data_IF_095625614932
#
_entry.id   IF_095625614932
#
_cell.length_a   1.000
_cell.length_b   1.000
_cell.length_c   1.000
_cell.angle_alpha   90.00
_cell.angle_beta   90.00
_cell.angle_gamma   90.00
#
_symmetry.space_group_name_H-M   'P 1'
#
loop_
_entity.id
_entity.type
_entity.pdbx_description
1 polymer ?
#
# COMPACT_ATOMS: atom_id res chain seq x y z
N UNK A 1 -1.50 30.01 -19.51
CA UNK A 1 -2.61 30.39 -18.83
C UNK A 1 -2.99 29.23 -17.84
N UNK A 2 -2.74 28.28 -17.73
CA UNK A 2 -2.99 27.18 -16.57
C UNK A 2 -2.58 27.00 -15.51
N UNK A 3 -1.05 27.76 -15.20
CA UNK A 3 -0.33 28.12 -14.30
C UNK A 3 -0.75 29.45 -13.06
N UNK A 4 -1.15 30.43 -13.85
CA UNK A 4 -1.82 31.35 -12.92
C UNK A 4 -2.98 30.74 -12.41
N UNK A 5 -4.06 30.00 -13.09
CA UNK A 5 -5.64 29.47 -13.11
C UNK A 5 -5.56 28.73 -11.61
N UNK A 6 -4.23 27.99 -11.87
CA UNK A 6 -4.08 27.11 -10.43
C UNK A 6 -3.54 27.60 -9.15
N UNK A 7 -2.96 28.70 -9.19
CA UNK A 7 -2.40 29.67 -8.43
C UNK A 7 -3.40 30.41 -7.81
N UNK A 8 -4.36 31.03 -8.80
CA UNK A 8 -5.66 31.54 -8.19
C UNK A 8 -6.75 30.36 -6.98
N UNK A 9 -6.67 29.47 -7.33
CA UNK A 9 -7.80 28.10 -6.64
C UNK A 9 -6.58 27.23 -5.64
N UNK A 10 -5.71 28.18 -5.38
CA UNK A 10 -4.87 27.79 -4.08
C UNK A 10 -3.30 26.82 -4.28
N UNK A 11 -3.45 26.34 -5.28
CA UNK A 11 -1.91 25.59 -5.58
C UNK A 11 -1.04 26.27 -5.20
N UNK A 12 -0.02 25.32 -4.74
CA UNK A 12 1.70 26.31 -4.07
C UNK A 12 1.80 26.40 -5.66
N UNK A 13 2.11 25.88 -6.55
CA UNK A 13 2.50 25.73 -8.01
C UNK A 13 4.59 25.19 -8.10
N UNK A 14 3.87 23.99 -6.66
CA UNK A 14 5.24 23.05 -6.92
C UNK A 14 5.30 22.17 -7.40
N UNK A 15 5.86 21.57 -8.19
CA UNK A 15 6.45 20.00 -8.72
C UNK A 15 5.98 18.97 -7.82
N UNK A 16 6.21 19.19 -6.64
CA UNK A 16 5.82 17.68 -5.62
C UNK A 16 5.20 18.35 -4.10
N UNK A 17 4.20 17.78 -3.74
CA UNK A 17 3.77 18.04 -2.64
C UNK A 17 5.15 17.78 -1.32
N UNK A 18 4.31 18.88 -0.30
CA UNK A 18 5.31 19.19 0.81
C UNK A 18 5.61 17.49 1.38
N UNK A 19 6.86 17.29 1.75
CA UNK A 19 7.08 16.08 2.43
C UNK A 19 6.34 16.17 4.04
N UNK A 20 6.08 17.23 4.38
CA UNK A 20 5.54 17.29 5.60
C UNK A 20 4.17 17.59 5.69
N UNK A 21 3.60 17.55 4.09
CA UNK A 21 2.14 17.56 4.19
C UNK A 21 1.95 16.34 4.87
N UNK A 22 -0.14 17.32 5.43
CA UNK A 22 -0.67 15.94 5.65
C UNK A 22 -1.02 14.75 5.11
N UNK A 23 -0.91 13.27 5.30
CA UNK A 23 -0.76 12.17 4.75
C UNK A 23 -2.20 11.36 4.65
N UNK A 24 -3.20 11.51 4.25
CA UNK A 24 -4.35 10.66 4.51
C UNK A 24 -3.73 9.09 4.61
N UNK A 25 -3.69 8.75 5.95
CA UNK A 25 -3.44 6.77 6.15
C UNK A 25 -5.02 6.26 5.28
N UNK A 26 -3.52 5.54 4.59
CA UNK A 26 -4.52 4.17 3.26
C UNK A 26 -5.44 2.99 4.79
N UNK A 27 -6.46 2.87 4.29
CA UNK A 27 -7.30 2.10 5.51
C UNK A 27 -6.66 0.51 5.22
N UNK A 28 -6.07 0.31 3.87
CA UNK A 28 -5.70 -0.88 3.97
C UNK A 28 -4.16 -0.55 4.91
N UNK A 29 -3.29 -1.73 6.10
CA UNK A 29 -2.16 -1.47 6.81
C UNK A 29 -1.71 -3.13 6.25
N UNK A 30 -0.59 -2.84 6.00
CA UNK A 30 0.10 -4.44 5.51
C UNK A 30 1.75 -4.05 6.64
N UNK A 31 1.36 -5.22 7.07
CA UNK A 31 2.66 -5.89 8.10
C UNK A 31 3.55 -6.74 7.64
N UNK A 32 4.90 -6.64 7.63
CA UNK A 32 5.86 -7.87 7.19
C UNK A 32 6.50 -8.75 8.53
N UNK A 33 6.58 -9.84 8.25
CA UNK A 33 7.42 -10.39 9.77
C UNK A 33 8.52 -9.51 10.67
N UNK A 34 9.15 -8.90 10.31
CA UNK A 34 10.04 -7.91 10.79
C UNK A 34 9.26 -6.55 10.80
N UNK A 35 8.36 -6.27 10.84
CA UNK A 35 7.57 -5.38 12.09
C UNK A 35 6.96 -4.11 10.74
N UNK A 36 7.75 -4.08 9.82
CA UNK A 36 7.64 -3.09 8.59
C UNK A 36 6.52 -2.65 8.09
N UNK A 37 5.93 -1.16 7.91
CA UNK A 37 4.70 -1.28 7.75
C UNK A 37 4.30 -0.56 6.77
N UNK A 38 3.03 -0.84 5.87
CA UNK A 38 2.45 0.56 4.41
C UNK A 38 1.03 0.35 5.01
N UNK A 39 1.03 1.54 4.14
CA UNK A 39 -0.90 1.66 4.10
C UNK A 39 -1.03 2.01 2.44
N UNK A 40 -2.09 1.60 2.17
CA UNK A 40 -2.57 1.89 0.84
C UNK A 40 -4.35 2.24 1.20
N UNK A 41 -4.10 2.99 -0.25
CA UNK A 41 -5.70 3.82 -0.06
C UNK A 41 -7.07 2.50 -0.55
N UNK A 42 -6.69 1.86 -1.67
CA UNK A 42 -6.74 1.11 -2.45
C UNK A 42 -6.74 -0.35 -1.84
N UNK A 43 -7.47 -1.09 -1.93
CA UNK A 43 -6.98 -2.49 -1.79
C UNK A 43 -6.05 -3.42 -2.71
N UNK A 44 -5.15 -4.21 -1.85
CA UNK A 44 -4.10 -4.87 -2.38
C UNK A 44 -4.92 -6.16 -3.56
N UNK A 45 -4.40 -5.89 -4.92
CA UNK A 45 -4.83 -6.89 -5.48
C UNK A 45 -4.71 -8.44 -5.99
N UNK A 46 -3.37 -8.15 -5.10
CA UNK A 46 -2.26 -9.64 -4.93
C UNK A 46 -1.28 -9.44 -3.60
N UNK A 47 -0.74 -10.97 -3.30
CA UNK A 47 0.02 -10.59 -2.21
C UNK A 47 1.43 -9.83 -2.83
N UNK A 48 1.42 -9.17 -1.91
CA UNK A 48 2.79 -7.67 -1.99
C UNK A 48 4.16 -8.19 -0.86
N UNK A 49 5.39 -7.96 -1.55
CA UNK A 49 6.48 -8.06 -0.24
C UNK A 49 7.06 -6.79 0.58
N UNK A 50 7.59 -7.06 1.18
CA UNK A 50 8.15 -5.90 1.91
C UNK A 50 9.37 -5.05 1.51
N UNK A 51 9.25 -4.38 0.80
CA UNK A 51 10.52 -3.14 0.01
C UNK A 51 11.63 -2.88 0.96
N UNK A 52 11.17 -3.07 2.20
CA UNK A 52 12.35 -2.44 2.85
C UNK A 52 13.34 -3.69 3.37
N UNK A 53 13.02 -4.75 3.39
CA UNK A 53 13.39 -6.15 3.97
C UNK A 53 14.44 -6.33 2.64
N UNK A 54 14.00 -5.97 1.57
CA UNK A 54 14.62 -6.68 0.24
C UNK A 54 13.95 -6.04 -1.08
N UNK A 55 15.16 -5.74 -1.84
CA UNK A 55 14.75 -4.59 -3.27
C UNK A 55 14.25 -5.93 -3.77
N UNK A 56 14.05 -6.56 -3.78
CA UNK A 56 13.02 -8.02 -5.07
C UNK A 56 12.12 -8.69 -4.26
N UNK A 57 11.07 -9.32 -4.86
CA UNK A 57 9.91 -9.65 -4.31
C UNK A 57 10.92 -11.03 -3.64
N UNK A 58 10.17 -11.55 -2.41
CA UNK A 58 10.68 -12.31 -1.23
C UNK A 58 9.27 -13.19 -0.39
N UNK A 59 9.28 -14.38 -0.64
CA UNK A 59 8.13 -14.70 -0.36
C UNK A 59 8.02 -14.51 1.45
N UNK A 60 9.43 -14.69 2.11
CA UNK A 60 9.59 -14.64 3.54
C UNK A 60 9.19 -12.90 3.83
N UNK A 61 9.36 -12.18 2.90
CA UNK A 61 8.78 -11.20 3.33
C UNK A 61 7.10 -10.43 3.00
N UNK A 62 6.13 -11.23 2.67
CA UNK A 62 5.12 -11.25 2.61
C UNK A 62 4.36 -10.43 3.38
N UNK A 63 3.56 -9.24 3.14
CA UNK A 63 2.58 -8.75 3.53
C UNK A 63 1.23 -9.21 4.00
N UNK A 64 1.19 -9.27 5.20
CA UNK A 64 0.17 -9.51 6.22
C UNK A 64 -0.99 -8.18 6.31
N UNK A 65 -2.48 -8.05 6.11
CA UNK A 65 -2.87 -7.19 5.77
C UNK A 65 -4.13 -6.77 7.16
N UNK A 66 -4.49 -5.57 7.26
CA UNK A 66 -5.53 -5.21 8.08
C UNK A 66 -6.15 -4.10 7.00
N UNK A 67 -7.51 -3.76 7.14
CA UNK A 67 -8.46 -3.32 6.68
C UNK A 67 -9.29 -1.86 8.14
N UNK A 68 -9.60 -1.28 8.00
CA UNK A 68 -9.88 -0.12 9.21
C UNK A 68 -9.05 -1.16 10.52
N UNK A 69 -7.92 -1.25 10.73
CA UNK A 69 -7.23 -2.10 11.68
C UNK A 69 -7.93 -3.72 12.23
N UNK A 70 -8.64 -3.66 11.14
CA UNK A 70 -9.04 -5.65 11.80
C UNK A 70 -8.75 -6.54 10.71
N UNK A 71 -7.92 -7.50 11.07
CA UNK A 71 -7.26 -8.62 10.42
C UNK A 71 -8.22 -8.69 9.32
N UNK A 72 -7.59 -9.11 7.99
CA UNK A 72 -8.76 -9.66 6.94
C UNK A 72 -7.91 -11.02 6.30
N UNK A 73 -8.75 -11.93 6.14
CA UNK A 73 -8.10 -13.12 5.55
C UNK A 73 -7.88 -13.26 3.80
N UNK A 74 -7.15 -13.34 3.18
CA UNK A 74 -6.69 -13.41 1.75
C UNK A 74 -8.33 -13.77 1.02
N UNK A 75 -9.23 -14.43 1.28
CA UNK A 75 -10.65 -14.48 0.85
C UNK A 75 -11.67 -13.44 0.56
N UNK A 76 -11.42 -12.47 1.83
CA UNK A 76 -11.96 -11.32 2.34
C UNK A 76 -11.67 -10.12 1.27
N UNK A 77 -9.77 -10.28 1.12
CA UNK A 77 -9.21 -9.82 0.61
C UNK A 77 -9.46 -9.49 -0.90
N UNK A 78 -9.78 -11.23 -1.26
CA UNK A 78 -10.70 -11.39 -2.69
C UNK A 78 -9.66 -12.46 -3.29
N UNK A 79 -10.95 -13.15 -4.17
CA UNK A 79 -10.81 -14.44 -5.10
C UNK A 79 -9.14 -14.83 -5.49
N UNK A 80 -8.85 -13.79 -6.02
CA UNK A 80 -7.84 -13.26 -7.24
C UNK A 80 -6.17 -13.39 -6.17
N UNK A 81 -6.62 -12.48 -4.97
CA UNK A 81 -5.44 -12.61 -3.62
C UNK A 81 -5.19 -13.79 -3.43
N UNK A 82 -6.38 -14.53 -3.02
CA UNK A 82 -6.35 -16.10 -2.04
C UNK A 82 -5.80 -16.77 -3.20
N UNK A 83 -5.93 -17.27 -4.28
CA UNK A 83 -5.49 -18.04 -5.73
C UNK A 83 -3.75 -17.83 -5.52
N UNK A 84 -3.58 -16.56 -5.76
CA UNK A 84 -2.03 -16.26 -5.55
C UNK A 84 -1.20 -16.26 -4.55
N UNK A 85 -1.96 -15.67 -3.26
CA UNK A 85 -1.50 -16.28 -2.30
C UNK A 85 -1.07 -17.58 -1.64
N UNK A 86 -1.84 -18.91 -2.27
CA UNK A 86 -1.61 -20.29 -2.30
C UNK A 86 -0.33 -20.77 -3.80
N UNK A 87 -0.34 -20.33 -4.91
CA UNK A 87 0.08 -20.76 -5.48
C UNK A 87 1.64 -20.30 -4.91
N UNK A 88 1.78 -18.78 -4.59
CA UNK A 88 3.56 -18.64 -3.95
C UNK A 88 4.22 -19.62 -2.46
N UNK A 89 2.75 -20.31 -1.81
CA UNK A 89 3.30 -21.09 -0.68
C UNK A 89 2.90 -22.49 -0.96
N UNK A 90 2.74 -22.69 -2.08
CA UNK A 90 3.29 -23.96 -2.62
C UNK A 90 4.56 -24.24 -3.75
N UNK A 91 5.33 -23.82 -3.65
CA UNK A 91 6.53 -23.26 -4.27
C UNK A 91 7.70 -23.22 -3.31
#
# INVERSE_FOLDING_TARGET
MWRAEARRIGSTGRRLVDPHAPRVEGRWRGTCPAGHTVTRIRRPSVPLACAVCARSFRVENLLEWQHDGATVTPEEIGPRYARTLAALQSR
#
